data_IF_693622099629
#
_entry.id   IF_693622099629
#
_cell.length_a   1.000
_cell.length_b   1.000
_cell.length_c   1.000
_cell.angle_alpha   90.00
_cell.angle_beta   90.00
_cell.angle_gamma   90.00
#
_symmetry.space_group_name_H-M   'P 1'
#
loop_
_entity.id
_entity.type
_entity.pdbx_description
1 polymer ?
#
# COMPACT_ATOMS: atom_id res chain seq x y z
N UNK A 1 -6.83 -0.76 -34.92
CA UNK A 1 -8.54 -0.51 -34.71
C UNK A 1 -9.13 0.05 -33.34
N UNK A 2 -8.96 1.69 -33.43
CA UNK A 2 -9.83 1.83 -32.02
C UNK A 2 -10.75 1.67 -31.81
N UNK A 3 -11.52 0.54 -30.87
CA UNK A 3 -12.65 -0.06 -30.64
C UNK A 3 -13.13 1.39 -29.54
N UNK A 4 -14.16 1.89 -29.75
CA UNK A 4 -14.78 2.77 -29.52
C UNK A 4 -15.62 1.88 -27.83
N UNK A 5 -15.27 2.31 -27.10
CA UNK A 5 -15.49 1.82 -25.74
C UNK A 5 -17.13 2.54 -25.35
N UNK A 6 -17.44 3.18 -25.88
CA UNK A 6 -18.82 3.90 -26.05
C UNK A 6 -19.64 3.00 -27.13
N UNK A 7 -20.61 2.02 -26.53
CA UNK A 7 -21.49 1.18 -27.54
C UNK A 7 -22.53 1.66 -28.25
N UNK A 8 -23.14 3.25 -27.35
CA UNK A 8 -24.58 3.92 -27.73
C UNK A 8 -25.38 4.42 -26.71
N UNK A 9 -26.86 4.94 -26.34
CA UNK A 9 -27.43 4.70 -25.52
C UNK A 9 -28.49 3.47 -25.13
N UNK A 10 -29.08 3.00 -24.43
CA UNK A 10 -30.34 2.29 -23.67
C UNK A 10 -31.38 3.09 -23.01
N UNK A 11 -32.27 2.94 -23.70
CA UNK A 11 -33.69 3.61 -23.09
C UNK A 11 -33.74 2.86 -21.83
N UNK A 12 -34.00 3.76 -20.94
CA UNK A 12 -34.69 3.37 -19.76
C UNK A 12 -36.02 2.05 -19.41
N UNK A 13 -36.52 2.19 -20.46
CA UNK A 13 -37.46 0.89 -20.14
C UNK A 13 -37.69 -0.59 -21.12
N UNK A 14 -35.87 -0.52 -21.17
CA UNK A 14 -35.61 -1.89 -21.75
C UNK A 14 -35.67 -2.85 -20.46
N UNK A 15 -36.50 -3.79 -20.48
CA UNK A 15 -36.30 -5.22 -19.55
C UNK A 15 -35.43 -6.07 -19.32
N UNK A 16 -34.08 -4.92 -18.87
CA UNK A 16 -33.17 -5.65 -18.66
C UNK A 16 -32.78 -5.53 -17.31
N UNK A 17 -32.83 -7.08 -16.64
CA UNK A 17 -32.49 -6.93 -15.26
C UNK A 17 -31.20 -5.91 -14.75
N UNK A 18 -30.74 -5.22 -14.18
CA UNK A 18 -29.56 -4.43 -13.59
C UNK A 18 -29.32 -4.60 -12.23
N UNK A 19 -28.31 -5.42 -12.05
CA UNK A 19 -27.32 -5.06 -10.86
C UNK A 19 -26.88 -3.38 -10.41
N UNK A 20 -27.83 -2.99 -9.84
CA UNK A 20 -27.48 -1.54 -10.02
C UNK A 20 -27.29 -0.69 -8.61
N UNK A 21 -26.07 0.11 -8.41
CA UNK A 21 -25.35 0.75 -7.66
C UNK A 21 -25.04 2.13 -7.22
N UNK A 22 -25.21 2.66 -6.59
CA UNK A 22 -24.87 4.21 -6.34
C UNK A 22 -23.42 4.12 -6.27
N UNK A 23 -22.69 5.17 -6.89
CA UNK A 23 -21.66 5.17 -6.82
C UNK A 23 -21.35 6.62 -6.53
N UNK A 24 -20.39 6.75 -5.59
CA UNK A 24 -19.75 8.30 -4.90
C UNK A 24 -18.77 8.60 -6.32
N UNK A 25 -19.08 9.55 -7.28
CA UNK A 25 -18.03 10.53 -8.33
C UNK A 25 -18.50 9.50 -9.46
N UNK A 26 -19.05 8.67 -9.84
CA UNK A 26 -19.19 8.21 -10.88
C UNK A 26 -18.82 8.52 -12.28
N UNK A 27 -17.83 8.36 -13.18
CA UNK A 27 -17.61 8.18 -14.20
C UNK A 27 -17.57 7.46 -14.96
N UNK A 28 -17.25 6.98 -16.46
CA UNK A 28 -17.51 6.03 -16.84
C UNK A 28 -15.98 4.93 -16.63
N UNK A 29 -15.44 5.49 -16.02
CA UNK A 29 -13.92 4.60 -15.64
C UNK A 29 -14.42 3.52 -14.91
N UNK A 30 -15.14 4.18 -13.43
CA UNK A 30 -15.19 3.84 -12.36
C UNK A 30 -16.42 3.04 -12.38
N UNK A 31 -17.38 3.49 -13.21
CA UNK A 31 -18.52 2.23 -13.53
C UNK A 31 -17.95 0.86 -13.94
N UNK A 32 -17.15 0.99 -15.12
CA UNK A 32 -16.53 -0.04 -16.12
C UNK A 32 -16.10 -0.97 -15.08
N UNK A 33 -15.02 -0.61 -14.04
CA UNK A 33 -14.07 -1.27 -13.19
C UNK A 33 -14.84 -2.21 -12.51
N UNK A 34 -15.93 -1.33 -11.73
CA UNK A 34 -17.03 -2.02 -11.04
C UNK A 34 -17.88 -3.65 -11.83
N UNK A 35 -18.41 -3.17 -12.86
CA UNK A 35 -18.80 -4.10 -13.88
C UNK A 35 -18.21 -5.08 -14.31
N UNK A 36 -16.40 -4.95 -14.42
CA UNK A 36 -15.45 -5.80 -14.74
C UNK A 36 -15.44 -7.05 -13.28
N UNK A 37 -14.87 -6.43 -12.27
CA UNK A 37 -14.99 -7.06 -10.83
C UNK A 37 -15.93 -8.09 -11.38
N UNK A 38 -17.63 -7.35 -11.63
CA UNK A 38 -18.43 -8.52 -11.15
C UNK A 38 -18.62 -9.16 -12.75
N UNK A 39 -17.24 -9.24 -13.19
CA UNK A 39 -17.71 -10.75 -14.68
C UNK A 39 -18.62 -9.98 -15.60
N UNK A 40 -19.11 -8.70 -15.40
CA UNK A 40 -19.82 -8.41 -16.33
C UNK A 40 -19.11 -7.93 -17.71
N UNK A 41 -20.25 -7.48 -19.35
CA UNK A 41 -19.87 -7.75 -20.25
C UNK A 41 -19.56 -6.14 -20.71
N UNK A 42 -20.77 -5.49 -19.66
CA UNK A 42 -21.14 -4.20 -20.24
C UNK A 42 -21.17 -3.11 -18.96
N UNK A 43 -21.11 -2.23 -18.94
CA UNK A 43 -21.20 -0.92 -17.78
C UNK A 43 -22.23 0.44 -18.43
N UNK A 44 -23.35 0.13 -17.57
CA UNK A 44 -24.31 1.37 -17.68
C UNK A 44 -24.23 2.37 -16.74
N UNK A 45 -24.01 3.47 -17.44
CA UNK A 45 -24.03 5.15 -16.61
C UNK A 45 -24.85 5.61 -17.00
N UNK A 46 -25.46 6.42 -16.08
CA UNK A 46 -26.85 7.01 -16.11
C UNK A 46 -26.70 8.39 -15.10
N UNK A 47 -27.41 9.66 -15.88
CA UNK A 47 -26.43 11.10 -15.38
C UNK A 47 -26.06 11.07 -14.36
N UNK A 48 -24.39 10.51 -14.88
CA UNK A 48 -23.13 10.31 -14.10
C UNK A 48 -23.59 10.45 -12.56
N UNK A 49 -24.57 9.64 -12.35
CA UNK A 49 -24.87 9.30 -10.89
C UNK A 49 -24.83 7.47 -10.66
N UNK A 50 -25.87 6.89 -11.35
CA UNK A 50 -26.05 5.85 -11.29
C UNK A 50 -25.21 4.73 -11.91
N UNK A 51 -24.73 3.67 -11.66
CA UNK A 51 -24.11 2.47 -12.21
C UNK A 51 -24.80 1.16 -12.31
N UNK A 52 -24.86 0.63 -13.53
CA UNK A 52 -25.46 -0.51 -13.44
C UNK A 52 -24.65 -1.81 -14.32
N UNK A 53 -24.53 -3.02 -14.10
CA UNK A 53 -23.85 -3.93 -14.75
C UNK A 53 -25.11 -5.15 -15.20
N UNK A 54 -24.60 -6.02 -16.60
CA UNK A 54 -25.24 -6.91 -17.57
C UNK A 54 -24.02 -7.23 -18.40
N UNK A 55 -24.74 -8.42 -18.70
CA UNK A 55 -24.35 -9.52 -19.92
C UNK A 55 -25.32 -9.46 -20.76
N UNK A 56 -26.56 -8.62 -20.75
CA UNK A 56 -27.40 -8.73 -21.53
C UNK A 56 -27.96 -7.69 -22.18
N UNK A 57 -26.93 -7.47 -22.89
CA UNK A 57 -27.19 -5.95 -24.35
C UNK A 57 -27.24 -6.23 -25.75
N UNK A 58 -28.31 -6.23 -26.22
CA UNK A 58 -28.63 -6.46 -28.09
C UNK A 58 -27.87 -5.04 -28.22
N UNK A 59 -26.71 -5.14 -28.76
CA UNK A 59 -26.30 -4.02 -29.65
C UNK A 59 -26.94 -3.26 -30.11
N UNK A 60 -27.43 -3.99 -31.51
CA UNK A 60 -28.23 -3.70 -32.35
C UNK A 60 -29.45 -2.63 -31.90
N UNK A 61 -29.88 -2.49 -30.31
CA UNK A 61 -30.82 -2.16 -29.71
C UNK A 61 -30.49 -0.63 -29.81
N UNK A 62 -29.07 -0.38 -29.11
CA UNK A 62 -28.49 0.98 -28.68
C UNK A 62 -28.58 1.96 -29.96
N UNK A 63 -29.08 3.11 -29.78
CA UNK A 63 -29.59 4.33 -30.07
C UNK A 63 -27.81 5.63 -30.15
N UNK A 64 -27.41 5.50 -30.95
CA UNK A 64 -26.69 6.56 -31.21
C UNK A 64 -26.88 8.16 -31.08
N UNK A 65 -27.95 8.34 -30.76
CA UNK A 65 -28.86 9.96 -30.32
C UNK A 65 -28.33 10.33 -29.01
N UNK A 66 -28.23 11.02 -28.77
CA UNK A 66 -28.22 11.78 -27.38
C UNK A 66 -28.60 11.13 -26.19
N UNK A 67 -27.71 10.64 -25.19
CA UNK A 67 -27.80 9.89 -23.78
C UNK A 67 -28.19 10.36 -22.84
N UNK A 68 -28.80 12.19 -22.81
CA UNK A 68 -28.68 13.01 -21.65
C UNK A 68 -29.55 12.35 -21.03
N UNK A 69 -30.87 11.65 -21.13
CA UNK A 69 -32.24 10.91 -20.00
C UNK A 69 -31.89 9.24 -20.27
N UNK A 70 -30.65 8.84 -20.96
CA UNK A 70 -30.37 7.55 -20.88
C UNK A 70 -29.37 6.79 -20.37
N UNK A 71 -29.31 5.33 -20.68
CA UNK A 71 -28.39 4.83 -20.01
C UNK A 71 -27.00 4.73 -20.89
N UNK A 72 -25.85 5.14 -20.86
CA UNK A 72 -24.73 5.04 -21.72
C UNK A 72 -24.00 4.01 -21.50
N UNK A 73 -24.21 3.22 -22.84
CA UNK A 73 -24.02 2.03 -22.41
C UNK A 73 -21.97 1.75 -22.73
N UNK A 74 -21.63 1.44 -22.19
CA UNK A 74 -20.25 0.98 -22.37
C UNK A 74 -20.02 -0.58 -22.23
N UNK A 75 -18.84 -0.82 -23.30
CA UNK A 75 -18.16 -1.90 -23.56
C UNK A 75 -17.16 -2.25 -22.19
N UNK A 76 -17.35 -3.36 -21.43
CA UNK A 76 -16.33 -3.68 -20.32
C UNK A 76 -15.24 -4.69 -21.19
N UNK A 77 -15.19 -4.77 -22.12
CA UNK A 77 -14.00 -5.77 -23.00
C UNK A 77 -12.96 -4.61 -22.65
N UNK A 78 -11.76 -5.43 -23.17
CA UNK A 78 -10.45 -4.83 -22.47
C UNK A 78 -10.00 -4.10 -21.02
N UNK A 79 -10.68 -4.40 -20.07
CA UNK A 79 -10.36 -4.99 -18.64
C UNK A 79 -9.77 -5.81 -18.68
N UNK A 80 -9.20 -6.85 -19.67
CA UNK A 80 -8.45 -7.76 -19.42
C UNK A 80 -7.06 -6.94 -19.51
N UNK A 81 -6.36 -6.27 -18.72
CA UNK A 81 -4.90 -5.69 -18.96
C UNK A 81 -3.87 -7.18 -18.30
N UNK A 82 -4.21 -7.79 -19.36
CA UNK A 82 -2.54 -8.55 -19.28
C UNK A 82 -1.78 -7.87 -19.22
N UNK A 83 -1.40 -7.15 -18.03
CA UNK A 83 -0.63 -6.07 -18.04
C UNK A 83 0.75 -6.90 -17.19
N UNK A 84 2.26 -6.93 -17.69
CA UNK A 84 3.67 -7.52 -17.22
C UNK A 84 4.01 -6.33 -15.85
N UNK A 85 3.20 -5.90 -15.31
CA UNK A 85 3.32 -5.12 -14.23
C UNK A 85 3.32 -6.33 -12.61
N UNK A 86 4.25 -6.36 -11.74
CA UNK A 86 4.80 -7.05 -10.65
C UNK A 86 4.56 -6.50 -9.26
N UNK A 87 4.02 -6.26 -8.46
CA UNK A 87 4.50 -5.90 -7.16
C UNK A 87 5.20 -7.04 -6.40
N UNK A 88 6.65 -6.49 -6.36
CA UNK A 88 7.98 -7.26 -5.32
C UNK A 88 7.39 -7.23 -4.40
N UNK A 89 7.59 -7.38 -3.03
CA UNK A 89 7.57 -7.61 -1.74
C UNK A 89 8.24 -8.36 -1.08
N UNK A 90 9.21 -7.78 -0.61
CA UNK A 90 10.68 -8.28 0.56
C UNK A 90 10.31 -7.50 2.01
N UNK A 91 11.62 -8.46 3.12
CA UNK A 91 11.54 -8.18 3.74
C UNK A 91 12.73 -8.35 5.03
N UNK A 92 13.37 -7.66 5.49
CA UNK A 92 14.45 -7.67 5.90
C UNK A 92 14.19 -7.63 7.67
N UNK A 93 14.78 -8.97 8.21
CA UNK A 93 14.70 -9.29 9.49
C UNK A 93 16.25 -8.62 10.46
N UNK A 94 16.55 -7.95 11.69
CA UNK A 94 17.07 -7.39 12.19
C UNK A 94 18.06 -8.88 12.68
N UNK A 95 17.50 -9.45 13.40
CA UNK A 95 18.62 -11.20 13.33
C UNK A 95 18.89 -11.58 12.67
N UNK A 96 19.51 -12.89 12.45
CA UNK A 96 19.77 -13.45 11.35
C UNK A 96 19.12 -15.06 11.50
N UNK A 97 18.04 -14.64 12.42
CA UNK A 97 17.23 -15.78 12.72
C UNK A 97 15.91 -16.10 11.04
N UNK A 98 15.41 -17.30 11.03
CA UNK A 98 14.60 -16.91 10.22
C UNK A 98 12.78 -16.79 10.75
N UNK A 99 12.96 -16.33 12.08
CA UNK A 99 12.00 -15.63 12.76
C UNK A 99 12.44 -14.44 13.77
N UNK A 100 11.52 -13.47 13.94
CA UNK A 100 11.35 -12.40 14.56
C UNK A 100 11.08 -12.92 16.14
N UNK A 101 11.88 -11.77 17.08
CA UNK A 101 11.17 -11.99 18.38
C UNK A 101 9.95 -10.79 18.32
N UNK A 102 8.60 -10.79 19.25
CA UNK A 102 7.77 -9.64 19.82
C UNK A 102 8.59 -8.47 19.89
N UNK A 103 7.89 -7.86 19.28
CA UNK A 103 8.06 -6.16 19.35
C UNK A 103 9.62 -5.74 18.91
N UNK A 104 10.20 -6.85 17.81
CA UNK A 104 10.76 -6.26 17.16
C UNK A 104 11.07 -6.08 15.69
N UNK A 105 11.28 -4.42 15.23
CA UNK A 105 11.03 -3.92 13.99
C UNK A 105 11.54 -4.54 13.15
N UNK A 106 10.34 -5.04 11.35
CA UNK A 106 10.81 -5.70 10.66
C UNK A 106 10.77 -4.27 9.26
N UNK A 107 11.94 -4.19 8.85
CA UNK A 107 11.52 -3.73 7.16
C UNK A 107 10.87 -4.03 6.47
N UNK A 108 9.67 -3.87 5.62
CA UNK A 108 8.96 -4.19 4.71
C UNK A 108 9.34 -3.08 3.81
N UNK A 109 9.99 -3.92 2.35
CA UNK A 109 10.21 -2.59 1.00
C UNK A 109 8.96 -3.45 0.06
N UNK A 110 8.87 -2.95 -0.60
CA UNK A 110 7.72 -2.73 -1.61
C UNK A 110 8.49 -2.23 -3.17
N UNK A 111 8.17 -2.67 -4.18
CA UNK A 111 8.54 -1.76 -5.70
C UNK A 111 7.70 -2.95 -6.67
N UNK A 112 7.19 -1.82 -7.44
CA UNK A 112 6.62 -2.28 -8.65
C UNK A 112 8.43 -2.71 -9.86
N UNK A 113 7.94 -3.68 -10.69
CA UNK A 113 8.77 -3.79 -12.00
C UNK A 113 9.20 -2.39 -12.88
N UNK A 114 8.35 -1.25 -12.55
CA UNK A 114 8.35 0.24 -13.73
C UNK A 114 8.66 1.08 -12.77
N UNK A 115 9.44 2.02 -13.09
CA UNK A 115 9.73 3.40 -12.53
C UNK A 115 8.88 4.48 -12.54
N UNK A 116 7.34 4.19 -11.85
CA UNK A 116 6.21 4.89 -11.54
C UNK A 116 5.90 5.41 -10.00
N UNK A 117 5.77 6.65 -9.59
CA UNK A 117 5.33 6.72 -8.69
C UNK A 117 4.01 6.33 -8.29
N UNK A 118 3.71 5.34 -7.31
CA UNK A 118 2.63 4.84 -6.73
C UNK A 118 2.55 5.15 -5.01
N UNK A 119 1.41 4.74 -4.92
CA UNK A 119 0.76 4.42 -3.41
C UNK A 119 0.54 3.27 -2.86
N UNK A 120 1.76 2.66 -1.89
CA UNK A 120 1.21 1.71 -1.67
C UNK A 120 0.53 1.78 -0.40
N UNK A 121 -0.32 0.29 -0.02
CA UNK A 121 -0.88 0.11 1.08
C UNK A 121 -0.55 -0.84 1.43
N UNK A 122 0.31 -1.16 2.55
CA UNK A 122 0.46 -1.62 3.69
C UNK A 122 -0.67 -2.36 4.39
N UNK A 123 -1.16 -3.73 4.83
CA UNK A 123 -1.84 -4.43 5.45
C UNK A 123 -1.52 -5.38 6.52
N UNK A 124 -1.46 -5.05 7.93
CA UNK A 124 -0.96 -5.84 8.42
C UNK A 124 -2.36 -6.60 9.36
N UNK A 125 -2.13 -8.01 9.85
CA UNK A 125 -2.80 -9.05 10.25
C UNK A 125 -3.58 -8.50 11.77
N UNK A 126 -2.71 -7.78 12.11
CA UNK A 126 -3.26 -7.26 13.69
C UNK A 126 -3.94 -5.70 13.27
N UNK A 127 -4.70 -5.62 12.39
CA UNK A 127 -5.35 -4.53 11.87
C UNK A 127 -5.04 -3.39 11.71
N UNK A 128 -3.15 -3.05 11.30
CA UNK A 128 -2.75 -2.03 11.49
C UNK A 128 -2.49 -1.41 9.59
N UNK A 129 -3.09 -0.27 9.15
CA UNK A 129 -2.45 -0.06 7.76
C UNK A 129 -2.21 1.11 8.09
N UNK A 130 -1.09 1.09 6.57
CA UNK A 130 0.01 1.83 6.49
C UNK A 130 0.03 2.53 5.06
N UNK A 131 -0.36 3.65 4.92
CA UNK A 131 -0.01 4.25 3.23
C UNK A 131 0.96 5.18 3.49
N UNK A 132 1.83 4.49 2.34
CA UNK A 132 3.40 5.30 2.05
C UNK A 132 3.68 5.52 0.22
N UNK A 133 3.86 6.62 -0.27
CA UNK A 133 4.75 6.48 -1.75
C UNK A 133 6.42 6.27 -1.64
N UNK A 134 6.91 5.67 -0.45
CA UNK A 134 8.31 5.62 -0.44
C UNK A 134 8.96 4.65 0.56
N UNK A 135 8.44 3.41 0.36
CA UNK A 135 8.83 1.98 1.24
C UNK A 135 10.45 2.76 1.37
N UNK A 136 10.72 1.81 2.98
CA UNK A 136 10.10 0.94 3.26
C UNK A 136 9.49 1.31 4.46
N UNK A 137 8.58 0.55 5.08
CA UNK A 137 7.88 0.24 5.77
C UNK A 137 8.49 -0.28 7.09
N UNK A 138 8.24 -0.05 8.40
CA UNK A 138 8.70 -0.66 9.53
C UNK A 138 7.20 -0.95 10.12
N UNK A 139 7.61 -2.26 10.81
CA UNK A 139 6.20 -2.91 11.66
C UNK A 139 6.59 -4.05 12.58
N UNK A 140 6.17 -4.23 13.87
CA UNK A 140 6.38 -5.52 14.61
C UNK A 140 5.17 -5.77 15.33
N UNK A 141 4.99 -6.83 15.87
CA UNK A 141 4.22 -7.90 16.09
C UNK A 141 4.46 -8.11 17.63
N UNK A 142 3.29 -7.96 18.89
CA UNK A 142 3.30 -8.07 20.26
C UNK A 142 3.16 -9.33 20.34
N UNK A 143 2.53 -10.11 19.73
CA UNK A 143 2.04 -11.60 19.45
C UNK A 143 2.56 -12.48 19.19
N UNK A 144 3.54 -13.43 19.36
CA UNK A 144 4.13 -14.81 18.83
C UNK A 144 2.91 -15.70 17.79
N UNK A 145 3.79 -15.33 16.50
CA UNK A 145 2.23 -16.53 15.30
C UNK A 145 3.29 -16.63 14.49
N UNK A 146 2.35 -16.51 12.92
CA UNK A 146 2.32 -16.50 11.59
C UNK A 146 2.05 -15.02 11.11
N UNK A 147 2.79 -14.03 10.94
CA UNK A 147 1.67 -13.28 10.39
C UNK A 147 1.51 -12.85 8.98
N UNK A 148 0.59 -12.16 7.91
CA UNK A 148 0.69 -12.01 7.05
C UNK A 148 0.72 -10.53 6.83
N UNK A 149 1.29 -10.37 5.66
CA UNK A 149 1.30 -8.47 5.25
C UNK A 149 1.06 -8.86 3.87
N UNK A 150 -0.33 -7.86 3.59
CA UNK A 150 -0.73 -7.52 2.78
C UNK A 150 -0.20 -5.98 1.87
N UNK A 151 0.32 -6.40 0.69
CA UNK A 151 0.70 -4.82 0.12
C UNK A 151 -0.04 -4.96 -1.31
N UNK A 152 -0.49 -3.94 -1.40
CA UNK A 152 -1.57 -3.72 -2.92
C UNK A 152 -0.90 -2.11 -3.08
N UNK A 153 -0.97 -1.73 -4.51
CA UNK A 153 -0.93 -0.95 -5.34
C UNK A 153 -1.60 -0.35 -6.38
N UNK A 154 -2.07 0.45 -6.86
CA UNK A 154 -3.09 0.78 -7.98
C UNK A 154 -2.12 1.69 -9.42
N UNK A 155 -2.11 0.89 -10.15
CA UNK A 155 -1.47 1.83 -11.79
C UNK A 155 -2.58 2.04 -12.66
N UNK A 156 -3.76 3.02 -12.45
CA UNK A 156 -4.93 3.28 -13.11
C UNK A 156 -5.75 2.51 -12.47
N UNK A 157 -6.24 1.25 -13.69
CA UNK A 157 -7.20 0.12 -13.31
C UNK A 157 -6.45 -0.52 -12.97
N UNK A 158 -5.51 -0.73 -12.82
CA UNK A 158 -4.89 -2.32 -12.50
C UNK A 158 -4.68 -2.31 -10.84
N UNK A 159 -5.22 -3.11 -9.84
CA UNK A 159 -4.61 -3.08 -8.62
C UNK A 159 -3.66 -4.36 -8.68
N UNK A 160 -2.37 -4.38 -8.16
CA UNK A 160 -1.40 -5.16 -8.17
C UNK A 160 -1.31 -5.37 -6.26
N UNK A 161 -1.63 -7.18 -5.95
CA UNK A 161 -1.95 -7.59 -4.64
C UNK A 161 -0.06 -8.39 -4.69
N UNK A 162 0.77 -8.61 -3.22
CA UNK A 162 1.20 -9.34 -2.85
C UNK A 162 1.36 -9.61 -1.23
N UNK A 163 1.22 -10.59 -1.17
CA UNK A 163 0.91 -11.20 0.05
C UNK A 163 2.42 -11.84 0.96
N UNK A 164 3.42 -11.54 1.98
CA UNK A 164 4.10 -12.30 2.40
C UNK A 164 3.70 -13.16 4.02
N UNK A 165 4.55 -13.84 4.53
CA UNK A 165 4.15 -14.14 5.50
C UNK A 165 5.81 -13.83 6.72
N UNK A 166 5.05 -13.57 7.83
CA UNK A 166 6.44 -13.43 8.54
C UNK A 166 6.48 -14.22 9.24
N UNK A 167 6.93 -15.18 10.82
CA UNK A 167 6.94 -16.07 11.28
C UNK A 167 7.73 -14.97 13.02
N UNK A 168 6.91 -14.55 14.10
CA UNK A 168 7.02 -14.61 14.86
C UNK A 168 7.40 -15.47 16.08
N UNK A 169 8.86 -15.92 16.83
CA UNK A 169 8.60 -16.83 17.73
C UNK A 169 9.21 -16.17 19.66
N UNK A 170 7.98 -16.13 20.28
CA UNK A 170 8.55 -16.15 21.72
C UNK A 170 9.76 -16.84 22.02
N UNK A 171 11.11 -17.00 21.83
CA UNK A 171 11.62 -18.23 22.09
C UNK A 171 12.87 -17.41 23.04
N UNK A 172 12.91 -18.24 23.86
CA UNK A 172 14.51 -17.67 24.57
C UNK A 172 16.03 -18.48 24.15
N UNK A 173 16.56 -17.02 23.37
CA UNK A 173 18.00 -17.84 22.67
C UNK A 173 18.93 -17.78 23.31
N UNK A 174 19.25 -17.73 24.37
CA UNK A 174 19.92 -18.20 25.91
C UNK A 174 20.63 -17.58 25.92
N UNK A 175 21.37 -16.48 24.84
CA UNK A 175 22.41 -15.23 25.07
C UNK A 175 21.74 -14.10 24.32
N UNK A 176 22.25 -13.03 24.69
CA UNK A 176 21.91 -12.11 24.26
C UNK A 176 22.62 -11.15 23.03
N UNK A 177 22.00 -10.67 22.74
CA UNK A 177 22.29 -10.57 20.66
C UNK A 177 23.57 -9.69 21.03
N UNK A 178 24.58 -9.94 19.95
CA UNK A 178 25.62 -9.53 19.68
C UNK A 178 25.83 -7.99 19.60
N UNK A 179 25.12 -7.68 18.92
CA UNK A 179 24.52 -6.48 18.32
C UNK A 179 23.10 -5.88 18.31
N UNK A 180 23.12 -4.51 18.92
CA UNK A 180 22.24 -3.39 18.85
C UNK A 180 22.12 -2.87 17.97
N UNK A 181 20.68 -2.80 17.00
CA UNK A 181 21.16 -1.77 16.03
C UNK A 181 20.14 -0.74 15.99
N UNK A 182 20.43 0.72 16.78
CA UNK A 182 19.70 1.10 16.93
C UNK A 182 19.80 2.28 15.70
N UNK A 183 18.74 2.09 14.66
CA UNK A 183 18.31 3.08 13.52
C UNK A 183 17.36 4.10 13.70
N UNK A 184 18.36 5.76 13.89
CA UNK A 184 17.15 6.39 13.72
C UNK A 184 17.62 7.31 11.75
N UNK A 185 16.70 7.77 12.21
CA UNK A 185 16.70 8.26 10.46
C UNK A 185 15.75 9.88 10.25
N UNK A 186 16.23 10.88 8.78
CA UNK A 186 15.55 11.98 9.13
C UNK A 186 15.86 12.07 7.34
N UNK A 187 14.65 12.36 6.76
CA UNK A 187 14.46 12.36 5.27
C UNK A 187 15.37 13.32 4.44
N UNK A 188 15.63 13.95 3.63
CA UNK A 188 16.09 14.24 2.80
C UNK A 188 16.71 15.67 3.27
N UNK A 189 18.23 15.93 3.90
CA UNK A 189 19.24 15.60 3.24
C UNK A 189 20.27 14.94 4.16
N UNK A 190 21.18 13.91 3.94
CA UNK A 190 22.50 13.65 3.72
C UNK A 190 22.87 12.01 3.71
N UNK A 191 24.03 12.42 2.53
CA UNK A 191 24.92 11.19 2.15
C UNK A 191 25.91 11.02 3.51
N UNK A 192 25.76 9.55 3.26
CA UNK A 192 26.49 8.77 4.44
C UNK A 192 26.50 8.89 5.97
N UNK A 193 26.44 7.81 6.41
CA UNK A 193 25.91 7.82 7.79
C UNK A 193 27.10 8.09 8.48
N UNK A 194 27.13 9.45 9.12
CA UNK A 194 28.27 9.62 10.53
C UNK A 194 27.06 9.82 11.64
N UNK A 195 27.44 9.05 12.64
CA UNK A 195 26.30 9.08 13.86
C UNK A 195 26.88 10.47 14.29
N UNK A 196 26.07 11.53 14.37
CA UNK A 196 25.87 13.47 14.66
C UNK A 196 25.12 13.64 15.90
N UNK A 197 25.34 12.71 17.14
CA UNK A 197 24.36 13.23 18.50
C UNK A 197 24.84 14.39 18.35
N UNK A 198 23.73 15.67 18.03
CA UNK A 198 23.39 16.94 18.26
C UNK A 198 23.20 17.74 18.94
N UNK A 199 23.83 17.82 20.37
CA UNK A 199 23.29 18.63 21.47
C UNK A 199 23.25 20.13 21.50
N UNK A 200 21.55 20.38 20.73
CA UNK A 200 21.29 22.01 21.13
C UNK A 200 21.23 22.84 22.21
N UNK A 201 21.36 22.24 23.13
CA UNK A 201 21.14 22.63 24.32
C UNK A 201 22.75 23.15 24.98
N UNK A 202 22.70 23.90 26.50
CA UNK A 202 24.46 24.18 27.04
C UNK A 202 23.94 23.23 28.30
N UNK A 203 22.89 22.18 28.61
CA UNK A 203 23.13 21.64 29.42
C UNK A 203 23.39 20.19 29.28
N UNK A 204 24.94 19.70 30.07
CA UNK A 204 25.43 18.16 29.90
C UNK A 204 24.61 16.99 29.45
N UNK A 205 24.40 16.46 28.26
CA UNK A 205 23.79 15.56 28.16
C UNK A 205 24.02 14.18 28.50
N UNK A 206 23.52 13.73 29.38
CA UNK A 206 23.84 12.04 29.71
C UNK A 206 22.74 10.71 28.78
N UNK A 207 23.63 10.19 28.19
CA UNK A 207 22.70 8.84 27.96
C UNK A 207 23.04 7.53 28.25
N UNK A 208 22.18 6.97 29.18
CA UNK A 208 22.50 5.63 29.66
C UNK A 208 21.39 4.71 28.54
N UNK A 209 22.27 3.60 28.80
CA UNK A 209 21.52 2.30 27.61
C UNK A 209 21.06 1.25 29.31
N UNK A 210 19.51 1.46 29.51
CA UNK A 210 18.90 0.61 30.41
C UNK A 210 19.31 -0.95 29.37
N UNK A 211 19.49 -2.14 30.06
CA UNK A 211 19.27 -3.26 29.61
C UNK A 211 18.09 -4.42 30.05
N UNK A 212 17.79 -5.27 29.45
CA UNK A 212 16.37 -6.01 29.88
C UNK A 212 16.43 -6.68 31.19
N UNK A 213 18.04 -6.87 31.90
CA UNK A 213 18.10 -7.18 32.70
C UNK A 213 18.66 -6.73 33.64
N UNK A 214 18.43 -5.76 33.71
CA UNK A 214 18.38 -4.05 34.84
C UNK A 214 20.27 -3.55 34.91
N UNK A 215 21.27 -4.34 34.18
CA UNK A 215 22.44 -3.40 33.81
C UNK A 215 22.00 -2.13 33.49
N UNK A 216 22.79 -1.57 33.05
CA UNK A 216 23.44 -0.14 32.50
C UNK A 216 24.52 -0.10 31.66
N UNK A 217 24.66 0.94 30.61
CA UNK A 217 25.64 0.99 30.03
C UNK A 217 26.41 1.67 31.21
N UNK A 218 28.02 2.06 30.16
CA UNK A 218 28.41 3.22 30.64
C UNK A 218 28.07 4.42 30.49
N UNK A 219 28.25 5.75 30.96
CA UNK A 219 27.65 6.78 30.83
C UNK A 219 28.21 7.51 29.84
N UNK A 220 27.34 7.71 28.75
CA UNK A 220 27.98 9.04 27.65
C UNK A 220 27.83 10.23 27.70
N UNK A 221 28.60 10.97 28.00
CA UNK A 221 28.57 12.31 28.79
C UNK A 221 28.76 13.08 27.70
N UNK A 222 27.79 13.48 26.92
CA UNK A 222 28.01 15.02 25.99
C UNK A 222 28.31 16.69 26.49
N UNK A 223 29.63 16.77 26.28
CA UNK A 223 29.94 18.51 26.59
C UNK A 223 29.79 19.02 25.13
N UNK A 224 28.95 20.13 25.33
CA UNK A 224 29.19 21.23 23.93
C UNK A 224 29.68 22.03 25.01
N UNK A 225 31.54 22.17 23.95
CA UNK A 225 32.38 23.30 24.68
C UNK A 225 32.06 24.14 23.47
N UNK A 226 31.56 25.42 23.86
CA UNK A 226 31.37 26.56 23.11
C UNK A 226 32.72 26.95 23.12
N UNK A 227 33.84 26.24 22.80
CA UNK A 227 35.67 27.04 22.72
C UNK A 227 35.86 27.15 21.34
N UNK A 228 35.08 28.00 20.63
CA UNK A 228 35.30 28.39 19.58
C UNK A 228 36.87 27.60 18.82
N UNK A 229 35.97 28.02 17.34
CA UNK A 229 36.18 28.26 16.05
C UNK A 229 36.96 29.35 16.19
N UNK A 230 38.25 29.51 16.13
CA UNK A 230 38.61 30.47 15.43
C UNK A 230 39.76 30.00 14.28
#
# INVERSE_FOLDING_TARGET
LTQSLHKGCLRTNARVNFDTENLDGPNASSCRLLCAQKGKLFSLLQKEVSCACTNEINLKDLSQADCTDRWRVYAVSHIQTKNDYKLNLDYILQSKNPYTKPDEDIMFNAAIDYNLYNVYKFEFDDDVVVLTTDPPVSHSWAIAGKHNVTVSTQIGIVTLVNTTQVTVEDVDEGKAPALLGVAVSHHPNALTAQVLIMVVDAYETSCVVSFGDGQESAVYVFNNSADGYT
#
